data_IF_795222367138
#
_entry.id   IF_795222367138
#
_cell.length_a   1.000
_cell.length_b   1.000
_cell.length_c   1.000
_cell.angle_alpha   90.00
_cell.angle_beta   90.00
_cell.angle_gamma   90.00
#
_symmetry.space_group_name_H-M   'P 1'
#
loop_
_entity.id
_entity.type
_entity.pdbx_description
1 polymer ?
#
# COMPACT_ATOMS: atom_id res chain seq x y z
N UNK A 1 -62.02 -26.99 -4.62
CA UNK A 1 -61.85 -27.16 -5.61
C UNK A 1 -61.14 -25.88 -6.12
N UNK A 2 -59.48 -25.96 -6.94
CA UNK A 2 -58.88 -25.53 -7.31
C UNK A 2 -58.50 -23.99 -7.47
N UNK A 3 -57.53 -23.07 -8.02
CA UNK A 3 -56.23 -23.06 -7.63
C UNK A 3 -55.69 -21.54 -7.49
N UNK A 4 -54.55 -21.75 -7.20
CA UNK A 4 -53.98 -19.95 -7.72
C UNK A 4 -53.50 -20.57 -9.50
N UNK A 5 -53.16 -19.41 -9.64
CA UNK A 5 -51.54 -18.49 -9.68
C UNK A 5 -51.23 -17.21 -10.07
N UNK A 6 -50.27 -17.13 -9.44
CA UNK A 6 -49.32 -15.69 -8.78
C UNK A 6 -48.90 -14.92 -9.95
N UNK A 7 -48.94 -13.43 -9.88
CA UNK A 7 -47.87 -12.94 -10.65
C UNK A 7 -47.24 -12.02 -9.99
N UNK A 8 -45.87 -11.78 -10.40
CA UNK A 8 -44.54 -11.44 -10.85
C UNK A 8 -44.41 -10.19 -11.28
N UNK A 9 -44.07 -8.60 -10.52
CA UNK A 9 -42.85 -8.17 -11.01
C UNK A 9 -42.52 -7.10 -10.74
N UNK A 10 -41.54 -6.69 -10.36
CA UNK A 10 -40.34 -5.58 -10.67
C UNK A 10 -39.20 -5.54 -9.76
N UNK A 11 -38.30 -6.54 -10.48
CA UNK A 11 -36.69 -6.01 -9.94
C UNK A 11 -36.01 -4.49 -9.67
N UNK A 12 -35.49 -4.76 -8.69
CA UNK A 12 -34.39 -3.26 -8.64
C UNK A 12 -33.50 -4.70 -8.21
N UNK A 13 -32.39 -4.96 -9.38
CA UNK A 13 -30.88 -4.82 -9.22
C UNK A 13 -30.06 -4.45 -8.70
N UNK A 14 -29.82 -4.51 -7.19
CA UNK A 14 -28.53 -4.26 -7.02
C UNK A 14 -27.30 -4.92 -5.86
N UNK A 15 -27.28 -5.99 -7.01
CA UNK A 15 -26.11 -6.73 -7.29
C UNK A 15 -25.44 -5.53 -8.63
N UNK A 16 -24.07 -5.12 -8.33
CA UNK A 16 -22.93 -5.53 -8.39
C UNK A 16 -21.60 -4.75 -7.93
N UNK A 17 -21.53 -5.00 -6.38
CA UNK A 17 -20.20 -4.55 -5.89
C UNK A 17 -19.92 -5.65 -4.65
N UNK A 18 -19.93 -6.77 -5.34
CA UNK A 18 -20.12 -7.86 -4.09
C UNK A 18 -18.63 -7.88 -3.82
N UNK A 19 -18.39 -7.92 -2.14
CA UNK A 19 -17.32 -7.85 -1.34
C UNK A 19 -15.93 -8.19 -2.44
N UNK A 20 -15.44 -7.38 -2.18
CA UNK A 20 -13.65 -7.11 -3.00
C UNK A 20 -13.49 -8.69 -1.89
N UNK A 21 -12.56 -9.40 -2.74
CA UNK A 21 -12.03 -10.70 -2.72
C UNK A 21 -11.05 -10.23 -1.28
N UNK A 22 -11.01 -10.25 0.04
CA UNK A 22 -10.64 -10.07 1.07
C UNK A 22 -9.14 -10.84 1.30
N UNK A 23 -8.23 -10.51 0.39
CA UNK A 23 -6.74 -11.12 0.28
C UNK A 23 -6.17 -10.98 1.18
N UNK A 24 -5.53 -11.75 1.86
CA UNK A 24 -4.58 -11.52 3.16
C UNK A 24 -3.19 -11.15 2.58
N UNK A 25 -2.41 -10.43 3.75
CA UNK A 25 -1.49 -10.04 3.34
C UNK A 25 -0.01 -11.07 3.02
N UNK A 26 -0.53 -11.79 3.35
CA UNK A 26 0.36 -13.94 3.15
C UNK A 26 -0.11 -13.93 1.64
N UNK A 27 -1.01 -13.83 1.38
CA UNK A 27 -1.53 -14.33 -0.05
C UNK A 27 -0.96 -12.81 -1.26
N UNK A 28 -1.59 -11.56 -0.91
CA UNK A 28 -0.80 -10.87 -1.23
C UNK A 28 0.74 -10.85 -1.72
N UNK A 29 1.54 -11.08 -0.26
CA UNK A 29 3.04 -10.70 -0.74
C UNK A 29 3.50 -12.22 -1.28
N UNK A 30 2.83 -13.32 -0.98
CA UNK A 30 2.91 -14.46 -2.38
C UNK A 30 3.36 -14.49 -3.65
N UNK A 31 2.34 -13.67 -3.86
CA UNK A 31 2.13 -13.49 -5.34
C UNK A 31 2.96 -12.24 -5.95
N UNK A 32 3.80 -11.37 -5.24
CA UNK A 32 5.07 -10.34 -5.86
C UNK A 32 6.50 -11.13 -5.88
N UNK A 33 6.80 -10.66 -7.47
CA UNK A 33 8.30 -10.58 -7.55
C UNK A 33 8.96 -10.22 -6.63
N UNK A 34 10.64 -11.16 -6.80
CA UNK A 34 11.32 -10.24 -5.66
C UNK A 34 11.73 -8.88 -5.74
N UNK A 35 12.04 -8.42 -6.87
CA UNK A 35 11.85 -7.09 -7.10
C UNK A 35 11.22 -5.91 -6.32
N UNK A 36 9.63 -6.52 -6.53
CA UNK A 36 8.21 -5.72 -6.23
C UNK A 36 8.61 -5.63 -4.61
N UNK A 37 8.74 -6.96 -3.77
CA UNK A 37 8.69 -6.97 -2.48
C UNK A 37 9.91 -6.24 -1.93
N UNK A 38 11.42 -5.93 -2.42
CA UNK A 38 12.37 -5.57 -2.35
C UNK A 38 11.88 -4.04 -2.68
N UNK A 39 10.99 -3.17 -3.42
CA UNK A 39 10.73 -2.32 -3.53
C UNK A 39 9.76 -1.44 -2.66
N UNK A 40 8.80 -2.51 -2.04
CA UNK A 40 7.61 -1.89 -0.69
C UNK A 40 8.47 -2.26 0.69
N UNK A 41 9.34 -3.50 0.31
CA UNK A 41 9.47 -2.90 2.04
C UNK A 41 11.38 -1.75 2.28
N UNK A 42 11.90 -1.70 0.80
CA UNK A 42 12.76 -0.17 0.57
C UNK A 42 11.79 0.86 1.48
N UNK A 43 10.61 0.95 0.59
CA UNK A 43 9.81 2.07 0.79
C UNK A 43 8.86 2.06 2.17
N UNK A 44 8.86 1.17 2.85
CA UNK A 44 8.33 0.77 3.87
C UNK A 44 9.82 1.13 5.21
N UNK A 45 10.43 0.64 5.48
CA UNK A 45 11.58 0.78 5.75
C UNK A 45 12.29 1.96 6.26
N UNK A 46 12.66 3.14 4.99
CA UNK A 46 13.13 3.65 4.88
C UNK A 46 12.11 4.79 5.17
N UNK A 47 10.82 5.18 4.73
CA UNK A 47 10.24 6.16 5.24
C UNK A 47 9.37 6.13 6.54
N UNK A 48 9.65 5.45 7.25
CA UNK A 48 9.20 5.53 8.58
C UNK A 48 9.97 6.02 9.51
N UNK A 49 9.38 6.31 10.25
CA UNK A 49 10.50 7.39 11.71
C UNK A 49 10.42 6.51 12.62
N UNK A 50 9.40 5.24 13.01
CA UNK A 50 8.64 4.57 13.90
C UNK A 50 10.56 3.58 14.00
N UNK A 51 10.57 3.13 15.02
CA UNK A 51 11.78 2.25 15.49
C UNK A 51 12.00 1.10 16.07
N UNK A 52 12.39 0.17 16.31
CA UNK A 52 12.63 -1.10 17.16
C UNK A 52 12.64 -0.78 18.59
N UNK A 53 11.84 -1.60 19.75
CA UNK A 53 12.25 -1.34 20.95
C UNK A 53 11.25 -2.42 21.74
N UNK A 54 10.91 -2.04 23.16
CA UNK A 54 10.11 -3.11 23.64
C UNK A 54 9.18 -2.67 24.60
N UNK A 55 8.02 -3.47 24.77
CA UNK A 55 6.35 -3.10 25.28
C UNK A 55 6.07 -3.83 26.04
N UNK A 56 6.09 -3.65 27.28
CA UNK A 56 5.82 -4.89 27.99
C UNK A 56 6.17 -6.35 27.62
N UNK A 57 7.05 -6.17 27.61
CA UNK A 57 8.49 -7.63 27.18
C UNK A 57 8.42 -8.23 25.80
N UNK A 58 7.60 -7.28 25.16
CA UNK A 58 7.42 -7.63 23.88
C UNK A 58 8.20 -6.88 22.92
N UNK A 59 8.95 -7.60 22.26
CA UNK A 59 9.66 -7.18 20.74
C UNK A 59 8.58 -6.67 19.86
N UNK A 60 8.46 -5.22 19.90
CA UNK A 60 7.73 -3.90 18.97
C UNK A 60 8.20 -3.01 18.23
N UNK A 61 7.79 -2.38 17.57
CA UNK A 61 7.88 -0.81 17.00
C UNK A 61 6.98 0.00 17.49
N UNK A 62 7.99 0.72 17.85
CA UNK A 62 7.21 2.55 18.77
C UNK A 62 7.71 3.18 17.61
N UNK A 63 6.13 3.98 17.83
CA UNK A 63 5.95 4.92 16.61
C UNK A 63 4.47 5.21 16.01
N UNK A 64 4.07 5.74 15.19
CA UNK A 64 2.61 6.22 14.55
C UNK A 64 1.73 4.75 14.57
N UNK A 65 0.85 4.44 14.58
CA UNK A 65 0.06 3.06 14.38
C UNK A 65 -0.12 2.91 12.97
N UNK A 66 0.04 3.75 12.12
CA UNK A 66 0.04 3.00 10.53
C UNK A 66 1.60 2.86 10.24
N UNK A 67 2.82 3.50 10.97
CA UNK A 67 4.27 3.39 10.72
C UNK A 67 4.28 1.90 11.27
N UNK A 68 4.05 1.94 12.43
CA UNK A 68 4.71 0.53 13.22
C UNK A 68 3.46 -0.66 12.19
N UNK A 69 2.36 -0.40 11.80
CA UNK A 69 1.55 -1.83 10.79
C UNK A 69 2.08 -2.04 9.78
N UNK A 70 2.99 -1.16 9.29
CA UNK A 70 3.20 -0.92 7.73
C UNK A 70 4.67 -2.06 8.36
N UNK A 71 5.70 -1.34 9.08
CA UNK A 71 7.15 -1.89 9.77
C UNK A 71 6.68 -3.72 10.13
N UNK A 72 5.52 -3.76 10.89
CA UNK A 72 5.02 -5.38 11.36
C UNK A 72 4.60 -6.20 10.09
N UNK A 73 4.04 -5.50 9.39
CA UNK A 73 3.66 -6.36 7.36
C UNK A 73 4.75 -6.16 6.59
N UNK A 74 6.00 -5.63 7.13
CA UNK A 74 7.02 -5.63 6.00
C UNK A 74 8.11 -7.53 6.92
N UNK A 75 7.77 -7.36 8.17
CA UNK A 75 8.74 -7.89 9.01
C UNK A 75 7.98 -9.30 8.78
N UNK A 76 6.47 -9.68 9.02
CA UNK A 76 5.65 -10.79 8.68
C UNK A 76 6.12 -11.18 7.14
N UNK A 77 5.70 -10.26 6.56
CA UNK A 77 5.67 -10.81 5.04
C UNK A 77 6.35 -10.71 3.39
N UNK A 78 7.69 -9.36 3.96
CA UNK A 78 8.44 -8.94 3.20
C UNK A 78 9.54 -9.49 3.31
N UNK A 79 9.89 -10.06 4.33
CA UNK A 79 11.32 -10.79 4.96
C UNK A 79 12.47 -9.14 5.49
N UNK A 80 11.91 -8.16 5.83
CA UNK A 80 12.25 -7.54 6.68
C UNK A 80 13.35 -7.93 8.03
N UNK A 81 14.42 -8.03 7.60
CA UNK A 81 15.62 -7.57 9.02
C UNK A 81 15.09 -7.23 9.79
N UNK A 82 15.64 -6.31 10.92
CA UNK A 82 15.72 -5.06 11.65
C UNK A 82 15.81 -3.86 10.87
N UNK A 83 15.06 -3.15 10.86
CA UNK A 83 14.68 -1.95 10.45
C UNK A 83 15.63 -0.68 10.48
N UNK A 84 16.85 -1.48 11.72
CA UNK A 84 18.29 -0.81 11.68
C UNK A 84 19.03 -0.44 10.21
N UNK A 85 18.78 -2.23 10.45
CA UNK A 85 20.24 -2.84 8.99
C UNK A 85 19.38 -2.22 7.70
N UNK A 86 18.21 -2.28 7.17
CA UNK A 86 17.94 -1.57 5.94
C UNK A 86 17.94 -0.17 5.83
N UNK A 87 17.67 0.59 7.17
CA UNK A 87 18.22 2.14 6.81
C UNK A 87 20.01 2.39 6.63
N UNK A 88 20.84 1.35 7.76
CA UNK A 88 22.14 1.45 7.49
C UNK A 88 22.83 1.13 6.58
N UNK A 89 22.12 0.27 5.45
CA UNK A 89 22.22 -0.13 4.15
C UNK A 89 21.78 1.17 2.91
N UNK A 90 21.26 1.81 3.09
CA UNK A 90 20.61 3.17 2.56
C UNK A 90 21.30 4.35 2.69
N UNK A 91 21.73 4.99 1.75
CA UNK A 91 22.39 6.44 1.66
C UNK A 91 21.12 7.51 1.71
N UNK A 92 21.10 7.92 2.48
CA UNK A 92 19.66 9.06 2.75
C UNK A 92 20.46 10.37 2.17
N UNK A 93 19.42 10.87 1.35
CA UNK A 93 20.22 12.39 0.43
C UNK A 93 19.39 13.44 1.03
N UNK A 94 18.06 12.82 1.53
CA UNK A 94 16.96 14.01 1.90
C UNK A 94 15.80 13.36 2.96
N UNK A 95 15.34 13.93 3.41
CA UNK A 95 14.31 13.59 4.17
C UNK A 95 13.51 14.55 3.89
N UNK A 96 12.37 14.45 3.74
CA UNK A 96 11.46 15.65 3.23
C UNK A 96 10.21 15.19 4.61
N UNK A 97 9.84 16.13 5.63
CA UNK A 97 9.08 15.91 6.36
C UNK A 97 7.71 16.09 5.95
N UNK A 98 6.61 15.20 6.83
CA UNK A 98 5.49 15.74 7.09
C UNK A 98 4.55 16.91 6.99
N UNK A 99 3.94 17.55 5.83
CA UNK A 99 3.39 18.66 5.54
C UNK A 99 1.97 18.61 5.64
N UNK A 100 1.47 19.52 6.10
CA UNK A 100 -0.12 19.35 6.28
C UNK A 100 -1.11 19.97 4.78
N UNK A 101 -0.10 20.68 3.98
CA UNK A 101 -0.91 21.30 3.00
C UNK A 101 -0.67 20.20 1.59
N UNK A 102 0.67 20.07 1.68
CA UNK A 102 1.20 18.60 0.76
C UNK A 102 0.31 17.36 0.85
N UNK A 103 0.01 16.96 2.03
CA UNK A 103 -0.57 15.58 3.09
C UNK A 103 0.08 14.89 2.90
N UNK A 104 1.79 14.58 2.59
CA UNK A 104 2.84 13.78 2.25
C UNK A 104 3.81 14.02 3.01
N UNK A 105 4.62 12.75 3.01
CA UNK A 105 6.15 12.94 3.57
C UNK A 105 6.94 12.05 2.70
N UNK A 106 8.10 12.19 2.59
CA UNK A 106 9.34 11.27 2.21
C UNK A 106 10.57 10.95 2.07
N UNK A 107 11.49 10.10 1.64
CA UNK A 107 12.75 10.15 1.98
C UNK A 107 13.02 9.92 0.31
N UNK A 108 14.50 10.73 0.00
CA UNK A 108 15.18 10.41 -1.10
C UNK A 108 16.49 9.58 -0.66
N UNK A 109 16.93 8.64 -1.34
CA UNK A 109 18.03 7.67 -1.06
C UNK A 109 18.75 7.64 -2.02
N UNK A 110 19.64 7.62 -2.52
CA UNK A 110 20.54 6.88 -3.64
C UNK A 110 20.76 5.53 -3.96
N UNK A 111 20.43 5.21 -5.34
CA UNK A 111 20.72 4.04 -5.61
C UNK A 111 21.78 3.24 -6.39
N UNK A 112 22.24 1.92 -5.83
CA UNK A 112 23.59 1.55 -6.15
C UNK A 112 23.72 1.62 -7.88
N UNK A 113 23.09 1.71 -8.62
CA UNK A 113 23.22 2.07 -10.00
C UNK A 113 23.25 3.81 -10.64
N UNK A 114 23.43 4.42 -9.81
CA UNK A 114 23.71 5.79 -10.03
C UNK A 114 22.36 6.63 -9.55
N UNK A 115 21.78 7.96 -9.78
CA UNK A 115 20.98 8.34 -9.04
C UNK A 115 20.38 8.98 -7.98
N UNK A 116 18.88 8.47 -8.08
CA UNK A 116 17.98 8.80 -6.29
C UNK A 116 17.12 8.42 -6.77
N UNK A 117 16.34 8.04 -5.47
CA UNK A 117 14.85 7.65 -5.50
C UNK A 117 14.02 7.95 -4.50
N UNK A 118 12.80 8.93 -4.91
CA UNK A 118 11.78 8.97 -4.35
C UNK A 118 10.76 8.60 -3.50
N UNK A 119 10.95 7.68 -1.97
CA UNK A 119 10.04 6.70 -1.50
C UNK A 119 8.85 7.98 -0.59
N UNK A 120 7.68 7.86 -1.27
CA UNK A 120 6.91 8.51 -0.71
C UNK A 120 5.38 8.27 -0.31
N UNK A 121 5.17 8.53 1.20
CA UNK A 121 3.55 8.60 1.59
C UNK A 121 2.61 8.94 2.40
N UNK A 122 1.51 8.94 2.16
CA UNK A 122 0.75 10.12 2.40
C UNK A 122 -0.80 9.83 1.76
N UNK A 123 -1.62 10.80 1.76
CA UNK A 123 -3.29 10.14 1.33
C UNK A 123 -3.33 10.12 -0.11
N UNK A 124 -4.29 8.66 -0.26
CA UNK A 124 -3.52 7.80 -1.29
C UNK A 124 -4.24 8.62 -2.80
N UNK A 125 -5.57 9.44 -2.35
CA UNK A 125 -6.08 10.33 -3.76
C UNK A 125 -4.84 11.45 -4.09
N UNK A 126 -4.76 12.14 -2.66
CA UNK A 126 -3.19 13.02 -3.30
C UNK A 126 -2.19 12.51 -3.95
N UNK A 127 -1.48 11.53 -3.98
CA UNK A 127 -0.36 10.72 -4.74
C UNK A 127 -1.22 10.29 -5.87
N UNK A 128 -2.28 9.62 -5.66
CA UNK A 128 -2.70 8.96 -6.96
C UNK A 128 -2.90 10.30 -8.18
N UNK A 129 -3.27 11.38 -7.57
CA UNK A 129 -3.37 12.44 -8.71
C UNK A 129 -2.26 13.03 -9.32
N UNK A 130 -0.89 12.84 -8.73
CA UNK A 130 0.37 12.84 -8.72
C UNK A 130 0.69 11.80 -10.08
N UNK A 131 0.58 10.72 -10.00
CA UNK A 131 0.99 9.56 -10.52
C UNK A 131 0.86 9.75 -11.86
N UNK A 132 1.62 8.65 -12.76
CA UNK A 132 1.84 9.17 -14.15
C UNK A 132 1.76 7.48 -14.77
N UNK A 133 2.59 6.13 -13.85
CA UNK A 133 2.57 5.02 -14.08
C UNK A 133 2.37 4.32 -12.70
N UNK A 134 2.26 2.97 -13.18
CA UNK A 134 2.24 1.77 -12.35
C UNK A 134 2.64 0.74 -12.35
N UNK A 135 3.28 -0.60 -11.87
CA UNK A 135 3.48 -1.52 -11.99
C UNK A 135 2.77 -2.04 -13.09
N UNK A 136 3.38 -3.07 -14.16
CA UNK A 136 2.92 -3.44 -15.38
C UNK A 136 2.20 -4.90 -14.94
N UNK A 137 3.10 -5.38 -14.45
CA UNK A 137 2.91 -6.70 -13.81
C UNK A 137 3.47 -7.32 -12.45
N UNK A 138 3.07 -6.96 -11.27
CA UNK A 138 3.94 -7.18 -9.78
C UNK A 138 4.37 -8.17 -9.74
N UNK A 139 3.65 -9.49 -10.37
CA UNK A 139 3.77 -10.88 -9.87
C UNK A 139 5.31 -11.52 -10.82
N UNK A 140 5.60 -10.50 -12.25
CA UNK A 140 6.77 -10.42 -12.47
C UNK A 140 8.00 -9.97 -12.31
N UNK A 141 7.92 -8.59 -12.28
CA UNK A 141 9.53 -7.79 -12.23
C UNK A 141 8.76 -6.53 -11.42
N UNK A 142 9.67 -5.52 -11.33
CA UNK A 142 9.54 -3.71 -11.09
C UNK A 142 9.01 -3.03 -12.33
N UNK A 143 9.11 -3.53 -13.23
CA UNK A 143 8.73 -3.17 -14.64
C UNK A 143 6.79 -2.03 -14.20
N UNK A 144 7.50 -1.06 -15.23
CA UNK A 144 6.44 0.36 -15.50
C UNK A 144 5.51 0.43 -16.19
N UNK A 145 4.44 1.08 -16.14
CA UNK A 145 3.70 1.33 -17.59
C UNK A 145 2.82 2.15 -17.37
N UNK A 146 2.04 3.13 -18.20
CA UNK A 146 1.30 4.38 -18.20
C UNK A 146 -0.13 3.55 -17.56
N UNK A 147 -0.27 4.83 -16.01
CA UNK A 147 -1.57 4.76 -15.25
C UNK A 147 -2.33 4.83 -16.29
N UNK A 148 -3.24 4.14 -16.83
CA UNK A 148 -4.52 4.99 -17.99
C UNK A 148 -5.65 5.30 -17.47
N UNK A 149 -6.47 6.11 -17.96
CA UNK A 149 -7.95 6.81 -17.48
C UNK A 149 -8.64 5.81 -16.30
N UNK A 150 -8.67 4.48 -17.10
CA UNK A 150 -9.21 3.69 -16.50
C UNK A 150 -9.14 3.19 -15.37
N UNK A 151 -7.38 2.66 -14.99
CA UNK A 151 -6.87 2.39 -13.91
C UNK A 151 -6.82 3.43 -12.75
N UNK A 152 -6.77 4.63 -13.37
CA UNK A 152 -6.60 5.93 -12.41
C UNK A 152 -8.00 5.88 -11.60
N UNK A 153 -9.44 5.69 -12.24
CA UNK A 153 -10.53 5.36 -12.09
C UNK A 153 -10.89 4.11 -10.96
N UNK A 154 -10.75 3.24 -11.32
CA UNK A 154 -10.31 2.49 -10.38
C UNK A 154 -10.01 2.36 -9.39
N UNK A 155 -8.81 2.87 -9.50
CA UNK A 155 -8.14 2.92 -8.31
C UNK A 155 -8.88 3.83 -7.06
N UNK A 156 -9.57 5.35 -7.92
CA UNK A 156 -10.44 6.17 -7.35
C UNK A 156 -11.26 5.69 -6.50
N UNK A 157 -11.84 5.04 -6.69
CA UNK A 157 -13.37 4.08 -6.78
C UNK A 157 -12.92 2.89 -5.28
N UNK A 158 -11.83 2.13 -5.34
CA UNK A 158 -11.23 1.59 -4.49
C UNK A 158 -10.57 2.49 -3.29
N UNK A 159 -10.36 3.73 -3.42
CA UNK A 159 -9.45 4.40 -2.23
C UNK A 159 -11.04 4.59 -1.59
N UNK A 160 -12.21 5.05 -2.06
CA UNK A 160 -13.39 5.80 -1.73
C UNK A 160 -14.42 4.86 -0.89
N UNK A 161 -13.73 3.34 -1.47
CA UNK A 161 -14.31 2.15 -0.54
C UNK A 161 -13.73 1.93 0.90
N UNK A 162 -12.49 1.61 0.61
CA UNK A 162 -11.95 1.70 2.28
C UNK A 162 -12.13 3.12 2.62
N UNK A 163 -11.99 4.08 2.72
CA UNK A 163 -12.65 5.17 3.05
C UNK A 163 -13.66 5.71 4.10
N UNK A 164 -14.86 4.83 2.94
CA UNK A 164 -16.07 4.59 3.47
C UNK A 164 -15.88 3.75 4.82
N UNK A 165 -15.67 2.21 4.50
CA UNK A 165 -15.03 1.81 5.85
C UNK A 165 -14.33 1.97 7.28
N UNK A 166 -13.81 3.69 7.01
CA UNK A 166 -13.21 4.12 8.19
C UNK A 166 -11.45 3.41 7.98
N UNK A 167 -11.16 2.65 6.91
CA UNK A 167 -9.86 2.43 6.44
C UNK A 167 -8.60 3.31 6.21
N UNK A 168 -7.75 3.65 6.48
CA UNK A 168 -6.51 4.77 5.92
C UNK A 168 -5.17 4.21 6.00
#
# INVERSE_FOLDING_TARGET
GVARPDSQDSSDESGVVDAATEVSAAELTSMLSAPVKDLLLKSIALNSTAFEGEVDGEQTFIGSKTETALLLLARAHLGMGPVSLERDNATTLQIIPFDSGRKCMGIVVQLPTGGARLYVKGASEILLAKCTRTLSDPSTDDSVTTLSAQDGKTITELIETYASRSLR
#
